data_IF_927032799861
#
_entry.id   IF_927032799861
#
_cell.length_a   1.000
_cell.length_b   1.000
_cell.length_c   1.000
_cell.angle_alpha   90.00
_cell.angle_beta   90.00
_cell.angle_gamma   90.00
#
_symmetry.space_group_name_H-M   'P 1'
#
loop_
_entity.id
_entity.type
_entity.pdbx_description
1 polymer ?
#
# COMPACT_ATOMS: atom_id res chain seq x y z
N UNK A 1 -51.24 -15.06 18.94
CA UNK A 1 -51.43 -15.41 17.24
C UNK A 1 -51.20 -14.36 16.15
N UNK A 2 -49.96 -14.11 15.90
CA UNK A 2 -49.44 -14.50 14.69
C UNK A 2 -49.93 -14.24 13.66
N UNK A 3 -49.42 -13.29 12.57
CA UNK A 3 -49.36 -13.22 10.86
C UNK A 3 -49.61 -11.82 10.51
N UNK A 4 -48.27 -11.18 10.49
CA UNK A 4 -48.13 -10.33 8.97
C UNK A 4 -46.52 -9.97 9.04
N UNK A 5 -45.65 -10.74 8.14
CA UNK A 5 -44.49 -10.16 8.08
C UNK A 5 -43.78 -11.33 6.97
N UNK A 6 -43.84 -10.09 5.50
CA UNK A 6 -42.95 -10.13 4.72
C UNK A 6 -42.00 -10.48 4.24
N UNK A 7 -42.67 -11.17 3.01
CA UNK A 7 -41.20 -12.25 1.60
C UNK A 7 -40.87 -10.73 0.69
N UNK A 8 -39.93 -10.15 1.04
CA UNK A 8 -38.89 -9.51 -0.14
C UNK A 8 -37.49 -9.63 0.26
N UNK A 9 -36.59 -10.39 0.35
CA UNK A 9 -35.24 -9.59 0.66
C UNK A 9 -34.25 -10.89 0.05
N UNK A 10 -34.19 -11.21 -0.81
CA UNK A 10 -33.73 -12.49 -1.63
C UNK A 10 -33.12 -12.28 -2.62
N UNK A 11 -32.52 -11.33 -3.01
CA UNK A 11 -31.97 -10.88 -4.84
C UNK A 11 -30.40 -10.06 -4.46
N UNK A 12 -29.78 -10.04 -3.59
CA UNK A 12 -29.11 -8.78 -3.87
C UNK A 12 -27.49 -9.51 -3.52
N UNK A 13 -26.82 -10.37 -4.12
CA UNK A 13 -25.26 -11.20 -2.90
C UNK A 13 -24.41 -11.56 -4.44
N UNK A 14 -24.74 -11.61 -5.65
CA UNK A 14 -24.03 -11.86 -6.75
C UNK A 14 -23.36 -10.68 -7.49
N UNK A 15 -23.56 -9.61 -7.45
CA UNK A 15 -23.02 -8.12 -8.16
C UNK A 15 -21.71 -7.85 -7.75
N UNK A 16 -20.79 -8.97 -7.01
CA UNK A 16 -19.51 -8.05 -6.93
C UNK A 16 -18.64 -8.89 -8.13
N UNK A 17 -19.56 -9.63 -8.79
CA UNK A 17 -18.64 -10.64 -10.26
C UNK A 17 -19.74 -9.95 -11.66
N UNK A 18 -20.43 -8.91 -11.40
CA UNK A 18 -21.70 -8.92 -12.47
C UNK A 18 -21.39 -7.20 -13.20
N UNK A 19 -20.07 -6.69 -12.74
CA UNK A 19 -19.65 -5.30 -12.97
C UNK A 19 -18.90 -5.87 -14.81
N UNK A 20 -18.51 -7.13 -14.78
CA UNK A 20 -17.82 -7.51 -16.45
C UNK A 20 -18.33 -7.97 -17.62
N UNK A 21 -20.29 -8.01 -16.85
CA UNK A 21 -20.65 -8.95 -17.98
C UNK A 21 -21.83 -9.00 -18.52
N UNK A 22 -21.66 -7.33 -19.12
CA UNK A 22 -22.52 -6.95 -20.40
C UNK A 22 -22.11 -6.40 -21.26
N UNK A 23 -21.13 -7.25 -22.03
CA UNK A 23 -20.58 -7.23 -23.62
C UNK A 23 -20.76 -8.79 -23.82
N UNK A 24 -20.88 -9.05 -24.85
CA UNK A 24 -20.95 -10.86 -25.88
C UNK A 24 -20.90 -12.01 -24.90
N UNK A 25 -21.90 -12.32 -25.52
CA UNK A 25 -22.88 -13.67 -24.93
C UNK A 25 -21.72 -15.11 -24.81
N UNK A 26 -21.57 -15.73 -24.09
CA UNK A 26 -20.71 -16.70 -24.14
C UNK A 26 -21.77 -17.21 -22.72
N UNK A 27 -21.95 -18.37 -22.10
CA UNK A 27 -22.54 -18.81 -21.01
C UNK A 27 -21.59 -18.56 -19.79
N UNK A 28 -22.38 -17.95 -18.91
CA UNK A 28 -21.64 -17.27 -17.43
C UNK A 28 -20.52 -18.61 -16.69
N UNK A 29 -20.00 -19.22 -17.28
CA UNK A 29 -18.78 -19.84 -15.78
C UNK A 29 -18.74 -18.86 -15.33
N UNK A 30 -19.82 -19.31 -13.93
CA UNK A 30 -19.77 -18.77 -12.70
C UNK A 30 -18.30 -17.71 -12.24
N UNK A 31 -18.25 -16.72 -12.37
CA UNK A 31 -16.69 -16.57 -12.39
C UNK A 31 -16.21 -16.70 -10.37
N UNK A 32 -15.46 -16.81 -10.30
CA UNK A 32 -15.22 -17.20 -9.01
C UNK A 32 -14.95 -15.87 -7.75
N UNK A 33 -15.49 -15.39 -7.12
CA UNK A 33 -15.69 -14.37 -5.95
C UNK A 33 -14.50 -13.70 -6.04
N UNK A 34 -14.27 -12.39 -5.77
CA UNK A 34 -12.91 -12.03 -5.49
C UNK A 34 -12.73 -12.46 -3.64
N UNK A 35 -11.70 -12.84 -3.44
CA UNK A 35 -11.69 -13.50 -2.06
C UNK A 35 -10.16 -13.19 -1.51
N UNK A 36 -9.73 -11.99 -2.41
CA UNK A 36 -8.17 -11.72 -1.90
C UNK A 36 -8.14 -10.16 -2.55
N UNK A 37 -7.15 -9.21 -1.70
CA UNK A 37 -7.06 -8.34 -2.25
C UNK A 37 -5.21 -7.86 -2.40
N UNK A 38 -5.17 -6.75 -2.86
CA UNK A 38 -3.40 -6.72 -2.85
C UNK A 38 -2.98 -6.63 -0.70
N UNK A 39 -2.07 -6.89 -0.51
CA UNK A 39 -1.82 -6.87 0.71
C UNK A 39 -1.48 -5.45 0.99
N UNK A 40 -2.26 -5.18 2.24
CA UNK A 40 -2.83 -3.64 2.65
C UNK A 40 -0.75 -3.43 3.58
N UNK A 41 -0.75 -2.16 3.75
CA UNK A 41 0.37 -1.15 4.41
C UNK A 41 1.82 -1.52 3.36
N UNK A 42 0.96 -2.00 2.07
CA UNK A 42 2.22 -1.65 1.37
C UNK A 42 2.88 -0.81 1.00
N UNK A 43 4.21 0.05 1.43
CA UNK A 43 5.22 1.12 0.81
C UNK A 43 4.61 1.98 -0.61
N UNK A 44 3.38 2.36 -0.94
CA UNK A 44 2.59 3.39 -1.96
C UNK A 44 2.80 4.68 -1.92
N UNK A 45 4.33 5.08 -1.98
CA UNK A 45 4.57 6.49 -1.80
C UNK A 45 4.93 6.98 -0.60
N UNK A 46 4.92 5.74 0.46
CA UNK A 46 5.05 5.68 1.97
C UNK A 46 6.55 6.54 1.94
N UNK A 47 7.84 6.32 1.03
CA UNK A 47 9.08 6.90 1.40
C UNK A 47 8.96 7.74 -0.38
N UNK A 48 10.16 9.00 -0.30
CA UNK A 48 9.73 9.34 -1.34
C UNK A 48 11.30 10.37 -1.78
N UNK A 49 12.04 11.12 -0.95
CA UNK A 49 12.98 12.14 -1.52
C UNK A 49 14.28 11.47 -0.44
N UNK A 50 15.20 11.37 -1.11
CA UNK A 50 16.56 10.63 -0.24
C UNK A 50 16.27 9.75 -0.08
N UNK A 51 15.45 8.23 -0.73
CA UNK A 51 15.53 7.21 -0.27
C UNK A 51 16.38 6.50 -0.30
N UNK A 52 17.17 6.81 -1.03
CA UNK A 52 18.30 5.89 -0.88
C UNK A 52 19.71 6.00 -0.29
N UNK A 53 19.40 6.75 1.01
CA UNK A 53 20.14 7.07 2.22
C UNK A 53 19.60 6.63 3.73
N UNK A 54 20.16 5.70 4.09
CA UNK A 54 20.21 5.66 5.55
C UNK A 54 21.53 5.84 6.37
N UNK A 55 21.63 6.06 7.47
CA UNK A 55 22.44 5.28 8.64
C UNK A 55 23.91 4.40 8.02
N UNK A 56 24.70 4.47 8.43
CA UNK A 56 25.63 3.33 7.61
C UNK A 56 26.21 2.85 9.23
N UNK A 57 26.19 3.83 10.47
CA UNK A 57 26.24 3.73 11.72
C UNK A 57 25.61 3.61 12.19
N UNK A 58 26.48 1.92 13.07
CA UNK A 58 25.48 1.34 14.45
C UNK A 58 25.04 1.79 14.80
N UNK A 59 23.49 1.36 15.30
CA UNK A 59 22.62 2.12 16.22
C UNK A 59 21.18 2.54 15.76
N UNK A 60 20.29 2.78 16.47
CA UNK A 60 18.76 2.46 16.36
C UNK A 60 18.19 4.42 15.29
N UNK A 61 17.18 4.03 14.56
CA UNK A 61 16.60 5.39 14.19
C UNK A 61 14.87 4.84 14.10
N UNK A 62 14.56 5.50 14.89
CA UNK A 62 12.69 5.73 15.06
C UNK A 62 12.20 6.46 13.54
N UNK A 63 11.54 5.99 12.95
CA UNK A 63 10.33 6.38 11.61
C UNK A 63 9.25 6.55 12.00
N UNK A 64 8.24 7.74 11.96
CA UNK A 64 7.21 7.39 12.13
C UNK A 64 7.00 8.19 11.23
N UNK A 65 5.55 7.15 10.16
CA UNK A 65 4.79 7.81 9.47
C UNK A 65 3.48 8.08 10.12
N UNK A 66 2.83 9.53 9.16
CA UNK A 66 0.89 9.80 9.77
C UNK A 66 0.90 9.80 8.00
N UNK A 67 0.35 8.80 7.91
CA UNK A 67 -1.09 9.16 6.52
C UNK A 67 -2.04 8.82 6.63
N UNK A 68 -2.88 9.94 5.73
CA UNK A 68 -3.94 9.74 5.91
C UNK A 68 -4.83 9.41 4.15
N UNK A 69 -5.71 8.69 3.79
CA UNK A 69 -6.36 8.48 3.08
C UNK A 69 -7.75 8.59 2.68
N UNK A 70 -8.14 9.79 1.77
CA UNK A 70 -9.31 10.33 2.24
C UNK A 70 -10.46 9.90 0.48
N UNK A 71 -11.07 8.50 0.45
CA UNK A 71 -10.83 7.76 -0.97
C UNK A 71 -12.33 8.03 -1.31
N UNK A 72 -12.69 8.84 -2.29
CA UNK A 72 -13.88 9.05 -2.60
C UNK A 72 -15.06 8.63 -3.90
N UNK A 73 -14.22 7.59 -4.38
CA UNK A 73 -14.44 6.80 -5.92
C UNK A 73 -14.30 5.52 -5.56
N UNK A 74 -14.93 4.50 -6.06
CA UNK A 74 -14.16 2.64 -6.23
C UNK A 74 -14.53 2.82 -7.90
N UNK A 75 -13.01 2.17 -8.34
CA UNK A 75 -13.31 2.16 -9.54
C UNK A 75 -13.19 0.60 -10.00
N UNK A 76 -13.45 0.34 -11.40
CA UNK A 76 -13.38 -0.62 -11.66
C UNK A 76 -11.97 -0.91 -12.35
N UNK A 77 -11.98 -2.37 -13.65
CA UNK A 77 -10.78 -2.76 -14.43
C UNK A 77 -10.60 -1.77 -15.63
N UNK A 78 -11.32 -0.82 -16.01
CA UNK A 78 -11.37 0.00 -16.74
C UNK A 78 -11.18 1.17 -16.75
N UNK A 79 -10.92 1.86 -15.05
CA UNK A 79 -11.09 2.97 -14.54
C UNK A 79 -12.12 3.84 -14.16
N UNK A 80 -13.43 3.43 -14.15
CA UNK A 80 -14.42 4.16 -14.35
C UNK A 80 -14.99 3.87 -13.14
N UNK A 81 -16.09 4.78 -12.60
CA UNK A 81 -16.33 4.34 -11.02
C UNK A 81 -17.65 3.03 -11.17
N UNK A 82 -17.59 2.78 -10.23
CA UNK A 82 -18.71 1.79 -9.77
C UNK A 82 -20.10 2.17 -9.59
N UNK A 83 -21.22 1.72 -10.44
CA UNK A 83 -22.23 2.89 -10.29
C UNK A 83 -23.00 2.26 -8.70
N UNK A 84 -23.17 1.41 -8.62
CA UNK A 84 -23.64 0.73 -7.38
C UNK A 84 -23.19 1.16 -5.82
N UNK A 85 -22.59 1.88 -5.82
CA UNK A 85 -21.96 2.28 -4.79
C UNK A 85 -22.15 3.97 -4.63
N UNK A 86 -22.91 4.37 -4.52
CA UNK A 86 -23.79 5.62 -4.67
C UNK A 86 -22.29 7.03 -3.44
N UNK A 87 -21.99 8.22 -3.85
CA UNK A 87 -21.49 8.99 -2.79
C UNK A 87 -20.01 7.80 -1.75
N UNK A 88 -19.46 6.90 -2.05
CA UNK A 88 -18.57 6.53 -1.62
C UNK A 88 -17.60 7.15 -0.61
N UNK A 89 -17.67 6.75 0.75
CA UNK A 89 -16.58 8.03 1.39
C UNK A 89 -15.86 6.83 2.41
N UNK A 90 -14.56 6.63 1.82
CA UNK A 90 -13.76 5.34 2.47
C UNK A 90 -12.46 6.07 3.05
N UNK A 91 -12.19 6.39 4.06
CA UNK A 91 -11.07 6.95 4.84
C UNK A 91 -9.89 6.23 5.80
N UNK A 92 -8.98 6.28 5.53
CA UNK A 92 -7.86 5.30 6.28
C UNK A 92 -6.73 5.80 6.66
N UNK A 93 -6.72 6.18 8.18
CA UNK A 93 -5.58 6.94 8.95
C UNK A 93 -4.91 5.96 9.45
N UNK A 94 -3.21 5.76 9.11
CA UNK A 94 -2.59 4.68 9.75
C UNK A 94 -1.25 5.61 10.31
N UNK A 95 -0.81 5.32 11.25
CA UNK A 95 0.18 5.40 12.37
C UNK A 95 1.00 3.92 12.00
N UNK A 96 2.20 4.45 11.50
CA UNK A 96 3.32 3.36 11.16
C UNK A 96 4.48 3.68 12.13
N UNK A 97 5.00 2.82 13.12
CA UNK A 97 5.99 3.02 13.46
C UNK A 97 7.13 2.43 12.95
N UNK A 98 8.35 2.44 12.25
CA UNK A 98 9.47 1.36 11.98
C UNK A 98 10.33 2.03 13.18
N UNK A 99 11.11 0.63 13.51
CA UNK A 99 12.83 0.73 13.93
C UNK A 99 13.26 0.02 12.97
N UNK A 100 14.13 0.23 12.55
CA UNK A 100 15.75 0.39 11.58
C UNK A 100 16.72 0.32 13.03
N UNK A 101 17.38 -0.82 12.68
CA UNK A 101 18.59 -1.05 13.46
C UNK A 101 19.77 -1.18 12.90
N UNK A 102 20.61 -0.44 12.65
CA UNK A 102 22.17 -0.68 12.17
C UNK A 102 22.83 -1.77 12.80
N UNK A 103 23.22 -2.82 12.23
CA UNK A 103 24.35 -3.94 12.80
C UNK A 103 25.64 -3.22 13.04
N UNK A 104 26.37 -3.69 13.46
CA UNK A 104 28.16 -3.41 13.34
C UNK A 104 28.79 -4.32 12.38
N UNK A 105 27.66 -5.52 11.60
CA UNK A 105 28.15 -6.49 10.36
C UNK A 105 28.11 -5.68 9.17
N UNK A 106 29.20 -5.93 8.61
CA UNK A 106 29.18 -5.53 6.92
C UNK A 106 28.92 -6.90 5.91
N UNK A 107 28.18 -6.55 5.33
CA UNK A 107 28.31 -8.06 3.93
C UNK A 107 28.00 -7.25 2.91
N UNK A 108 29.09 -7.47 1.80
CA UNK A 108 29.28 -7.00 0.55
C UNK A 108 29.77 -5.58 0.20
N UNK A 109 30.44 -5.02 1.49
CA UNK A 109 30.54 -4.00 1.55
C UNK A 109 29.53 -3.04 1.84
N UNK A 110 28.61 -3.32 2.29
CA UNK A 110 27.60 -2.40 2.93
C UNK A 110 27.25 -2.91 4.06
N UNK A 111 26.48 -2.10 5.11
CA UNK A 111 26.05 -1.96 6.00
C UNK A 111 24.64 -2.97 6.33
N UNK A 112 24.46 -3.72 7.12
CA UNK A 112 23.78 -4.71 7.29
C UNK A 112 23.15 -4.16 8.46
N UNK A 113 21.38 -3.68 8.15
CA UNK A 113 20.52 -3.75 9.47
C UNK A 113 19.04 -4.47 9.18
N UNK A 114 18.32 -4.13 10.01
CA UNK A 114 17.38 -4.91 10.49
C UNK A 114 16.06 -4.07 10.44
N UNK A 115 14.66 -4.05 10.25
CA UNK A 115 13.88 -3.15 10.19
C UNK A 115 12.57 -3.94 10.75
N UNK A 116 12.10 -3.43 11.37
CA UNK A 116 10.24 -3.84 11.63
C UNK A 116 9.61 -2.74 11.53
N UNK A 117 8.24 -2.43 11.23
CA UNK A 117 7.35 -1.85 10.88
C UNK A 117 5.84 -2.51 11.47
N UNK A 118 5.10 -1.68 12.45
CA UNK A 118 4.13 -1.74 13.33
C UNK A 118 3.11 -0.73 12.63
N UNK A 119 1.94 -1.33 12.18
CA UNK A 119 0.84 -0.23 11.63
C UNK A 119 0.09 -0.16 12.73
N UNK A 120 -0.80 1.07 13.26
CA UNK A 120 -1.98 0.97 13.45
C UNK A 120 -2.94 1.78 12.72
N UNK A 121 -4.02 1.07 12.03
CA UNK A 121 -5.11 1.33 11.24
C UNK A 121 -6.19 1.81 11.58
N UNK A 122 -6.86 2.99 11.32
CA UNK A 122 -8.45 3.44 11.36
C UNK A 122 -8.80 2.92 10.23
N UNK A 123 -9.81 2.52 10.03
CA UNK A 123 -10.68 2.29 9.03
C UNK A 123 -12.39 2.89 9.35
N UNK A 124 -12.83 3.67 7.97
CA UNK A 124 -14.19 4.77 8.52
C UNK A 124 -14.62 4.21 6.75
N UNK A 125 -15.97 3.37 6.73
CA UNK A 125 -16.12 3.94 5.27
C UNK A 125 -17.87 3.70 5.50
N UNK A 126 -18.21 4.68 4.76
CA UNK A 126 -19.66 5.50 4.51
C UNK A 126 -20.05 5.29 3.12
N UNK A 127 -21.70 5.21 2.94
CA UNK A 127 -22.28 5.09 1.53
C UNK A 127 -23.40 5.97 1.32
N UNK A 128 -23.79 6.84 0.52
CA UNK A 128 -24.74 7.52 0.15
C UNK A 128 -26.35 6.62 0.37
N UNK A 129 -27.21 7.52 0.63
CA UNK A 129 -28.74 6.63 0.94
C UNK A 129 -29.12 5.95 -0.05
N UNK A 130 -28.38 6.01 -1.55
CA UNK A 130 -29.36 5.48 -2.40
C UNK A 130 -28.39 4.44 -2.92
N UNK A 131 -27.54 3.93 -2.23
CA UNK A 131 -26.29 2.98 -2.49
C UNK A 131 -26.59 1.79 -2.37
N UNK A 132 -26.78 1.30 -3.97
CA UNK A 132 -26.95 -0.28 -4.18
C UNK A 132 -25.81 -1.52 -2.74
N UNK A 133 -24.75 -1.24 -3.24
CA UNK A 133 -23.87 -1.57 -2.05
C UNK A 133 -23.33 -1.00 -1.24
N UNK A 134 -22.42 -1.64 -0.42
CA UNK A 134 -21.81 -0.97 0.95
C UNK A 134 -21.04 -1.87 1.31
N UNK A 135 -19.48 -1.45 1.45
CA UNK A 135 -18.70 -2.19 2.32
C UNK A 135 -18.40 -2.25 3.79
N UNK A 136 -18.32 -3.20 4.66
CA UNK A 136 -17.95 -2.71 5.87
C UNK A 136 -16.94 -3.09 6.23
N UNK A 137 -16.41 -1.33 7.28
CA UNK A 137 -15.01 -1.10 7.45
C UNK A 137 -14.58 -2.34 9.16
N UNK A 138 -13.27 -2.51 9.49
CA UNK A 138 -13.19 -3.51 10.81
C UNK A 138 -12.64 -1.72 11.78
N UNK A 139 -12.99 -0.95 11.64
CA UNK A 139 -12.54 0.20 12.52
C UNK A 139 -11.15 -0.03 12.72
N UNK A 140 -10.81 0.53 13.98
CA UNK A 140 -9.57 0.83 14.43
C UNK A 140 -8.71 -0.96 14.94
N UNK A 141 -7.49 -0.85 15.00
CA UNK A 141 -6.16 -2.28 15.05
C UNK A 141 -4.98 -1.94 14.55
N UNK A 142 -4.70 -2.93 14.83
CA UNK A 142 -2.88 -3.04 14.18
C UNK A 142 -3.32 -3.86 13.14
N UNK A 143 -2.64 -3.04 12.37
CA UNK A 143 -2.36 -4.18 11.10
C UNK A 143 -1.30 -5.13 10.90
N UNK A 144 -0.68 -5.74 9.47
CA UNK A 144 0.48 -6.35 9.37
C UNK A 144 1.76 -6.09 9.93
N UNK A 145 2.54 -6.60 10.40
CA UNK A 145 3.76 -6.34 10.62
C UNK A 145 4.63 -6.86 9.77
N UNK A 146 5.25 -5.42 9.04
CA UNK A 146 6.68 -5.60 8.17
C UNK A 146 7.43 -5.61 8.51
N UNK A 147 8.95 -6.89 8.67
CA UNK A 147 10.21 -7.08 9.00
C UNK A 147 10.83 -7.86 8.10
N UNK A 148 12.71 -7.62 7.99
CA UNK A 148 13.76 -7.97 7.32
C UNK A 148 14.52 -7.28 7.39
N UNK A 149 15.98 -7.79 6.73
CA UNK A 149 17.36 -7.43 6.90
C UNK A 149 17.55 -5.96 5.22
N UNK A 150 18.01 -5.04 5.83
CA UNK A 150 18.08 -4.34 4.76
C UNK A 150 19.73 -4.00 4.42
N UNK A 151 20.45 -3.69 3.13
CA UNK A 151 22.01 -3.96 3.27
C UNK A 151 21.70 -1.98 2.88
N UNK A 152 22.25 -1.18 3.27
CA UNK A 152 22.76 -0.09 2.60
C UNK A 152 24.31 0.46 2.52
N UNK A 153 24.75 0.69 1.26
CA UNK A 153 25.76 0.63 0.80
C UNK A 153 26.47 1.94 0.92
N UNK A 154 27.64 1.67 0.74
CA UNK A 154 28.59 3.13 0.87
C UNK A 154 27.95 4.20 -0.27
N UNK A 155 27.60 5.66 0.29
CA UNK A 155 27.62 6.16 -0.68
C UNK A 155 28.72 6.57 -1.68
N UNK A 156 28.28 6.90 -2.94
CA UNK A 156 29.37 7.25 -3.72
C UNK A 156 29.84 9.12 -3.68
N UNK A 157 31.45 8.62 -3.66
CA UNK A 157 31.65 9.89 -3.40
C UNK A 157 32.60 10.51 -4.65
N UNK A 158 31.94 11.73 -5.00
CA UNK A 158 32.59 12.22 -6.26
C UNK A 158 33.11 14.13 -5.80
N UNK A 159 34.25 14.10 -6.08
CA UNK A 159 34.80 15.96 -5.35
C UNK A 159 34.22 16.16 -4.40
N UNK A 160 34.58 15.63 -3.29
CA UNK A 160 34.34 15.42 -1.81
C UNK A 160 32.68 15.73 -1.67
N UNK A 161 31.48 15.02 -2.46
CA UNK A 161 30.17 15.13 -2.08
C UNK A 161 29.98 13.73 -2.32
N UNK A 162 28.73 13.70 -1.94
CA UNK A 162 28.16 12.02 -2.12
C UNK A 162 26.94 12.38 -3.42
N UNK A 163 27.09 11.42 -4.63
CA UNK A 163 26.42 11.76 -6.06
C UNK A 163 25.36 10.73 -6.45
N UNK A 164 25.78 9.73 -5.29
CA UNK A 164 24.67 8.14 -5.75
C UNK A 164 24.54 7.42 -4.34
N UNK A 165 23.79 6.77 -3.89
CA UNK A 165 23.81 6.22 -2.84
C UNK A 165 22.57 5.04 -3.03
N UNK A 166 22.63 3.88 -2.44
CA UNK A 166 21.58 3.03 -2.88
C UNK A 166 21.60 1.57 -1.56
N UNK A 167 20.56 1.31 -1.29
CA UNK A 167 20.15 0.27 -0.32
C UNK A 167 19.04 -0.90 -1.07
N UNK A 168 19.45 -2.47 -0.52
CA UNK A 168 18.44 -3.08 -0.61
C UNK A 168 17.76 -3.96 0.41
N UNK A 169 16.37 -4.11 0.46
CA UNK A 169 15.82 -4.56 1.34
C UNK A 169 15.13 -5.81 1.08
N UNK A 170 14.31 -6.77 2.14
CA UNK A 170 13.74 -8.01 2.04
C UNK A 170 13.46 -8.23 2.92
N UNK A 171 11.47 -7.97 2.88
CA UNK A 171 10.90 -8.06 4.18
C UNK A 171 10.07 -8.81 3.71
N UNK A 172 9.25 -9.39 5.19
CA UNK A 172 8.57 -10.34 5.32
C UNK A 172 7.06 -9.31 5.86
N UNK A 173 6.33 -9.87 5.44
CA UNK A 173 4.66 -9.21 5.95
C UNK A 173 3.79 -10.19 6.73
N UNK A 174 3.92 -10.39 8.11
CA UNK A 174 3.14 -11.28 8.80
C UNK A 174 1.65 -10.61 8.72
N UNK A 175 0.58 -11.98 8.75
CA UNK A 175 -0.57 -11.89 8.90
C UNK A 175 -1.06 -11.65 10.09
N UNK A 176 -0.50 -10.82 11.60
CA UNK A 176 -0.70 -10.36 12.62
C UNK A 176 -1.66 -9.35 12.97
N UNK A 177 -2.19 -8.77 12.17
CA UNK A 177 -3.19 -7.77 12.04
C UNK A 177 -4.62 -8.02 12.54
N UNK A 178 -5.17 -7.44 12.99
CA UNK A 178 -6.57 -7.32 13.32
C UNK A 178 -7.49 -8.16 11.54
N UNK A 179 -8.42 -9.20 12.06
CA UNK A 179 -8.81 -9.39 10.62
C UNK A 179 -10.51 -10.16 11.23
N UNK A 180 -11.68 -9.90 10.23
CA UNK A 180 -12.83 -9.91 10.53
C UNK A 180 -13.62 -10.76 9.05
N UNK A 181 -13.31 -11.82 9.24
CA UNK A 181 -14.37 -12.32 8.14
C UNK A 181 -15.97 -11.50 7.42
N UNK A 182 -16.31 -11.21 8.46
CA UNK A 182 -17.75 -10.33 8.38
C UNK A 182 -17.53 -8.86 8.17
N UNK A 183 -16.57 -8.40 7.63
CA UNK A 183 -16.02 -7.02 7.02
C UNK A 183 -15.53 -7.31 5.77
N UNK A 184 -15.50 -5.95 4.90
CA UNK A 184 -14.82 -5.74 3.74
C UNK A 184 -13.52 -5.56 3.63
N UNK A 185 -13.81 -4.23 4.52
CA UNK A 185 -12.10 -3.39 4.61
C UNK A 185 -11.41 -3.95 6.28
N UNK A 186 -10.48 -4.32 6.20
CA UNK A 186 -9.53 -4.99 7.18
C UNK A 186 -7.88 -4.84 7.19
N UNK A 187 -7.47 -4.28 8.39
CA UNK A 187 -6.14 -4.01 8.72
C UNK A 187 -4.93 -5.09 8.29
N UNK A 188 -5.78 -6.52 8.47
CA UNK A 188 -4.59 -7.48 8.24
C UNK A 188 -5.22 -7.84 6.64
N UNK A 189 -4.44 -8.26 5.42
CA UNK A 189 -4.78 -9.36 4.71
C UNK A 189 -4.85 -10.69 4.32
N UNK A 190 -4.53 -11.33 5.94
CA UNK A 190 -4.65 -12.48 6.15
C UNK A 190 -3.62 -13.52 5.68
N UNK A 191 -2.68 -13.53 5.07
CA UNK A 191 -1.82 -14.17 4.23
C UNK A 191 -0.18 -13.37 4.29
N UNK A 192 0.52 -14.33 4.31
CA UNK A 192 1.65 -13.85 4.49
C UNK A 192 3.07 -13.05 2.85
N UNK A 193 2.90 -11.75 2.79
CA UNK A 193 3.58 -11.53 2.17
C UNK A 193 5.37 -11.05 1.61
N UNK A 194 6.17 -11.47 0.43
CA UNK A 194 7.73 -11.06 0.66
C UNK A 194 7.65 -9.80 -0.55
N UNK A 195 8.78 -8.83 0.17
CA UNK A 195 8.74 -7.79 -0.62
C UNK A 195 10.51 -7.31 -0.80
N UNK A 196 11.21 -8.44 -1.39
CA UNK A 196 12.46 -7.40 -2.14
C UNK A 196 12.46 -6.03 -2.80
N UNK A 197 13.16 -5.24 -2.05
CA UNK A 197 13.01 -3.65 -2.29
C UNK A 197 14.52 -3.41 -2.84
N UNK A 198 14.58 -2.04 -3.75
CA UNK A 198 16.06 -1.56 -4.20
C UNK A 198 15.80 -0.14 -4.15
N UNK A 199 16.28 0.57 -3.77
CA UNK A 199 16.49 2.74 -3.43
C UNK A 199 17.30 2.98 -3.53
N UNK A 200 17.81 3.85 -4.30
CA UNK A 200 18.94 4.92 -4.95
C UNK A 200 18.49 5.91 -4.74
N UNK A 201 19.19 7.00 -4.46
CA UNK A 201 19.60 8.24 -4.94
C UNK A 201 20.53 8.68 -5.21
N UNK A 202 19.88 9.72 -7.19
CA UNK A 202 21.13 10.58 -7.38
C UNK A 202 21.25 12.23 -7.18
N UNK A 203 21.95 12.56 -6.92
CA UNK A 203 22.50 13.93 -6.46
C UNK A 203 23.01 14.65 -7.88
N UNK A 204 22.73 15.09 -8.89
CA UNK A 204 23.71 15.48 -10.36
C UNK A 204 24.28 16.62 -9.65
N UNK A 205 23.34 18.11 -8.97
CA UNK A 205 24.13 19.06 -8.52
C UNK A 205 24.25 18.51 -7.10
N UNK A 206 24.59 19.64 -5.97
CA UNK A 206 24.65 19.63 -4.80
C UNK A 206 23.08 19.82 -4.46
N UNK A 207 22.24 20.69 -5.23
CA UNK A 207 20.87 20.91 -4.78
C UNK A 207 20.24 19.93 -5.41
N UNK A 208 20.41 19.58 -6.50
CA UNK A 208 19.11 18.55 -7.36
C UNK A 208 19.32 17.21 -6.39
N UNK A 209 18.40 16.38 -6.35
CA UNK A 209 18.25 15.18 -6.20
C UNK A 209 16.95 14.43 -6.89
N UNK A 210 17.46 13.00 -7.53
CA UNK A 210 16.37 12.31 -7.76
C UNK A 210 16.30 10.95 -6.55
N UNK A 211 14.97 10.76 -6.51
CA UNK A 211 15.41 9.22 -5.88
C UNK A 211 14.45 8.20 -6.47
N UNK A 212 14.37 7.07 -6.26
CA UNK A 212 13.57 6.17 -6.61
C UNK A 212 13.67 4.86 -5.89
N UNK A 213 12.49 3.91 -5.06
CA UNK A 213 12.45 2.58 -4.70
C UNK A 213 12.11 1.92 -5.42
N UNK A 214 12.21 0.76 -6.07
CA UNK A 214 11.74 -0.15 -6.95
C UNK A 214 11.18 -1.50 -5.85
N UNK A 215 10.12 -2.29 -6.09
CA UNK A 215 9.60 -3.43 -5.13
C UNK A 215 8.67 -4.07 -5.40
N UNK A 216 8.52 -5.33 -5.42
CA UNK A 216 7.92 -6.36 -5.78
C UNK A 216 7.13 -7.22 -4.64
N UNK A 217 6.05 -7.55 -4.68
CA UNK A 217 5.65 -8.52 -3.97
C UNK A 217 4.90 -9.74 -4.08
N UNK A 218 5.61 -10.52 -3.92
CA UNK A 218 4.86 -11.89 -3.50
C UNK A 218 4.05 -12.67 -2.15
N UNK A 219 2.94 -12.73 -2.47
CA UNK A 219 1.72 -12.98 -1.68
C UNK A 219 0.91 -14.46 -1.74
N UNK A 220 1.50 -14.78 -0.66
CA UNK A 220 1.01 -16.16 -0.81
C UNK A 220 -0.61 -16.49 -0.19
N UNK A 221 -0.82 -17.94 -0.09
CA UNK A 221 -2.01 -18.32 -0.19
C UNK A 221 -2.66 -17.68 1.56
N UNK A 222 -4.30 -17.92 1.62
CA UNK A 222 -5.09 -17.31 3.10
C UNK A 222 -5.70 -18.31 2.87
N UNK A 223 -5.90 -19.37 4.11
CA UNK A 223 -7.34 -20.32 4.35
C UNK A 223 -8.34 -19.16 4.72
N UNK A 224 -7.63 -17.91 5.74
CA UNK A 224 -8.74 -16.57 6.68
C UNK A 224 -9.86 -16.81 5.33
N UNK A 225 -11.28 -17.28 5.35
CA UNK A 225 -12.67 -16.87 5.06
C UNK A 225 -12.76 -15.27 4.82
N UNK A 226 -12.51 -14.47 3.86
CA UNK A 226 -13.14 -13.44 3.63
C UNK A 226 -14.55 -12.95 3.47
N UNK A 227 -15.11 -11.63 3.73
CA UNK A 227 -16.99 -11.80 3.79
C UNK A 227 -17.12 -12.07 2.27
N UNK A 228 -17.54 -13.36 2.22
CA UNK A 228 -18.04 -14.19 0.84
C UNK A 228 -19.69 -14.49 1.18
N UNK A 229 -20.54 -14.37 0.18
CA UNK A 229 -21.69 -14.82 -0.01
C UNK A 229 -21.88 -16.63 0.55
N UNK A 230 -23.36 -16.32 1.27
CA UNK A 230 -23.47 -17.57 2.37
C UNK A 230 -23.14 -18.84 1.43
N UNK A 231 -22.94 -19.86 2.10
CA UNK A 231 -22.85 -20.84 1.16
C UNK A 231 -22.07 -20.83 0.42
N UNK A 232 -21.06 -20.20 -0.03
CA UNK A 232 -19.64 -20.39 -1.23
C UNK A 232 -18.55 -20.88 -0.16
N UNK A 233 -18.29 -22.13 -0.49
CA UNK A 233 -17.44 -23.19 -0.39
C UNK A 233 -16.01 -22.57 -0.29
N UNK A 234 -15.48 -21.87 0.71
CA UNK A 234 -14.37 -21.07 0.22
C UNK A 234 -13.02 -22.26 0.82
N UNK A 235 -12.21 -22.52 0.36
CA UNK A 235 -10.79 -22.98 0.65
C UNK A 235 -9.58 -22.18 1.01
N UNK A 236 -9.57 -21.62 -0.35
CA UNK A 236 -8.35 -20.63 -0.55
C UNK A 236 -8.18 -19.19 -1.33
N UNK A 237 -7.67 -18.03 -0.96
CA UNK A 237 -7.69 -16.92 -1.63
C UNK A 237 -6.19 -16.52 -2.11
N UNK A 238 -5.72 -15.98 -2.90
CA UNK A 238 -4.42 -15.57 -3.00
C UNK A 238 -4.63 -13.94 -3.99
N UNK A 239 -3.92 -13.13 -3.45
CA UNK A 239 -3.58 -12.03 -4.40
C UNK A 239 -2.73 -12.50 -5.27
N UNK A 240 -2.62 -11.72 -6.71
CA UNK A 240 -2.04 -11.59 -7.73
C UNK A 240 -0.58 -10.91 -7.21
N UNK A 241 0.63 -11.38 -7.65
CA UNK A 241 1.80 -10.55 -7.59
C UNK A 241 1.21 -9.13 -8.25
N UNK A 242 2.34 -8.24 -7.58
CA UNK A 242 2.30 -6.80 -7.78
C UNK A 242 4.20 -6.17 -8.23
N UNK A 243 4.56 -5.00 -8.58
CA UNK A 243 5.09 -4.19 -8.58
C UNK A 243 4.99 -2.63 -8.33
N UNK A 244 5.81 -1.96 -7.82
CA UNK A 244 5.61 -0.86 -8.16
C UNK A 244 6.90 0.04 -7.89
N UNK A 245 7.17 1.32 -7.79
CA UNK A 245 7.73 2.43 -8.00
C UNK A 245 7.30 3.98 -7.21
N UNK A 246 8.21 4.39 -6.52
CA UNK A 246 8.57 5.51 -5.65
C UNK A 246 9.48 5.75 -6.26
N UNK A 247 8.73 7.25 -6.63
CA UNK A 247 9.93 7.92 -7.00
C UNK A 247 9.60 9.76 -7.05
N UNK A 248 10.94 10.43 -6.75
CA UNK A 248 10.74 11.42 -6.64
C UNK A 248 12.03 12.56 -6.86
N UNK A 249 12.08 13.53 -7.53
CA UNK A 249 12.63 14.88 -7.40
C UNK A 249 12.41 15.92 -6.38
N UNK A 250 13.72 16.54 -5.97
CA UNK A 250 14.27 17.86 -5.30
C UNK A 250 14.88 18.49 -5.84
N UNK A 251 14.74 20.22 -4.92
CA UNK A 251 15.68 21.01 -5.08
C UNK A 251 16.07 21.80 -4.34
N UNK A 252 16.99 21.81 -3.22
CA UNK A 252 17.20 22.35 -2.03
C UNK A 252 16.99 24.38 -2.07
N UNK A 253 15.98 24.15 -1.95
CA UNK A 253 15.64 25.96 -1.96
C UNK A 253 16.15 26.95 -1.09
N UNK A 254 16.42 26.10 0.16
CA UNK A 254 17.12 26.89 1.42
C UNK A 254 17.58 25.89 2.36
N UNK A 255 18.76 26.59 2.79
CA UNK A 255 19.44 25.59 3.61
C UNK A 255 19.07 24.13 4.83
N UNK A 256 18.65 23.12 4.14
CA UNK A 256 18.30 22.04 4.85
C UNK A 256 17.15 21.82 4.69
N UNK A 257 15.78 22.55 3.27
CA UNK A 257 14.94 22.61 2.99
C UNK A 257 14.70 22.28 1.33
N UNK A 258 14.43 20.95 1.35
CA UNK A 258 14.19 20.42 -0.05
C UNK A 258 12.81 20.37 -0.66
N UNK A 259 12.13 21.04 -1.83
CA UNK A 259 10.87 21.10 -2.25
C UNK A 259 10.89 20.41 -3.54
N UNK A 260 9.54 19.42 -3.72
CA UNK A 260 9.54 18.64 -5.28
C UNK A 260 8.74 18.17 -5.59
N UNK A 261 8.61 17.11 -6.17
CA UNK A 261 7.27 16.32 -7.00
C UNK A 261 7.62 15.10 -6.52
N UNK A 262 6.88 14.13 -5.58
CA UNK A 262 7.03 12.36 -5.35
C UNK A 262 5.64 11.70 -6.36
N UNK A 263 5.65 10.86 -6.59
CA UNK A 263 4.89 10.02 -7.25
C UNK A 263 5.13 8.50 -7.24
N UNK A 264 3.85 7.73 -7.52
CA UNK A 264 4.51 6.26 -7.22
C UNK A 264 3.27 5.98 -8.51
N UNK A 265 4.13 4.78 -8.97
CA UNK A 265 2.73 3.71 -9.92
C UNK A 265 3.39 1.98 -9.21
N UNK A 266 2.10 1.71 -9.19
CA UNK A 266 1.70 0.40 -9.07
C UNK A 266 0.96 -0.05 -10.09
N UNK A 267 1.50 -1.29 -10.29
CA UNK A 267 0.96 -2.29 -10.92
C UNK A 267 0.62 -3.80 -10.77
N UNK A 268 -0.23 -4.65 -10.47
CA UNK A 268 -0.57 -6.19 -10.34
C UNK A 268 -0.40 -6.61 -11.56
N UNK A 269 0.80 -7.84 -11.20
CA UNK A 269 1.08 -8.53 -12.72
C UNK A 269 -0.16 -9.67 -13.23
N UNK A 270 -0.46 -10.08 -12.08
CA UNK A 270 -1.58 -11.67 -12.14
C UNK A 270 -2.76 -11.23 -11.99
N UNK A 271 -3.91 -11.53 -11.83
CA UNK A 271 -4.94 -11.69 -11.04
C UNK A 271 -5.23 -12.22 -10.06
N UNK A 272 -5.88 -12.34 -9.42
CA UNK A 272 -6.73 -12.91 -7.91
C UNK A 272 -7.07 -14.56 -8.24
N UNK A 273 -6.95 -15.60 -7.35
CA UNK A 273 -7.22 -16.74 -7.33
C UNK A 273 -8.40 -16.94 -6.05
N UNK A 274 -9.07 -17.48 -6.34
CA UNK A 274 -10.21 -18.13 -5.26
C UNK A 274 -10.54 -19.46 -5.86
N UNK A 275 -10.14 -20.01 -4.46
CA UNK A 275 -10.24 -21.66 -4.40
C UNK A 275 -9.37 -22.06 -6.25
N UNK A 276 -7.88 -21.47 -6.00
CA UNK A 276 -7.04 -22.22 -7.34
C UNK A 276 -8.06 -21.12 -8.85
N UNK A 277 -8.98 -21.18 -8.70
CA UNK A 277 -9.90 -20.14 -10.11
C UNK A 277 -9.29 -18.71 -10.30
N UNK A 278 -8.95 -18.48 -11.53
CA UNK A 278 -8.75 -17.25 -11.52
C UNK A 278 -10.09 -16.05 -11.74
N UNK A 279 -9.99 -15.01 -10.63
CA UNK A 279 -11.11 -14.00 -10.61
C UNK A 279 -10.25 -12.86 -11.89
N UNK A 280 -11.32 -12.45 -13.12
CA UNK A 280 -11.05 -11.95 -14.18
C UNK A 280 -11.29 -10.75 -13.65
N UNK A 281 -10.45 -9.97 -14.48
CA UNK A 281 -10.45 -8.05 -14.34
C UNK A 281 -10.21 -7.98 -12.59
N UNK A 282 -9.52 -8.68 -11.96
CA UNK A 282 -9.19 -8.38 -10.43
C UNK A 282 -8.08 -7.47 -10.53
N UNK A 283 -7.06 -7.26 -11.80
CA UNK A 283 -5.57 -6.27 -11.58
C UNK A 283 -5.80 -5.21 -11.05
N UNK A 284 -5.23 -5.00 -9.96
CA UNK A 284 -5.13 -3.62 -10.01
C UNK A 284 -4.02 -2.53 -10.45
N UNK A 285 -4.41 -1.22 -10.24
CA UNK A 285 -3.23 -0.10 -11.40
C UNK A 285 -3.38 1.00 -9.87
N UNK A 286 -2.30 1.81 -9.84
CA UNK A 286 -2.58 3.00 -9.38
C UNK A 286 -1.59 3.75 -9.96
N UNK A 287 -1.60 4.84 -10.32
CA UNK A 287 -0.74 6.44 -10.18
C UNK A 287 -1.19 7.60 -9.63
N UNK A 288 0.12 8.50 -8.88
CA UNK A 288 -0.34 8.87 -8.34
C UNK A 288 1.05 10.54 -8.38
N UNK A 289 0.45 11.05 -8.20
CA UNK A 289 1.97 12.47 -8.27
C UNK A 289 0.87 13.19 -7.22
N UNK A 290 2.11 14.04 -7.10
CA UNK A 290 1.60 15.32 -6.12
C UNK A 290 3.37 15.96 -5.39
N UNK A 291 2.82 17.48 -4.74
CA UNK A 291 3.90 17.84 -3.95
C UNK A 291 4.66 17.54 -2.98
N UNK A 292 5.90 17.55 -2.70
CA UNK A 292 6.39 17.55 -1.28
C UNK A 292 7.69 17.97 -1.07
N UNK A 293 8.40 17.70 0.43
CA UNK A 293 9.37 18.21 0.61
C UNK A 293 10.08 17.67 1.57
N UNK A 294 11.33 17.85 2.11
CA UNK A 294 11.80 17.55 2.86
C UNK A 294 12.65 18.33 4.08
N UNK A 295 12.54 18.76 5.32
CA UNK A 295 13.08 19.68 6.43
C UNK A 295 14.21 18.81 7.31
N UNK A 296 15.04 18.92 6.98
CA UNK A 296 15.59 18.53 7.98
C UNK A 296 16.39 19.54 9.15
N UNK A 297 15.68 19.64 10.15
CA UNK A 297 15.73 20.04 11.33
C UNK A 297 17.45 19.93 12.06
N UNK A 298 17.80 18.99 12.15
CA UNK A 298 19.09 18.57 12.48
C UNK A 298 19.66 17.39 11.87
N UNK A 299 20.86 17.11 12.47
CA UNK A 299 21.31 15.53 12.15
C UNK A 299 20.98 14.80 12.40
N UNK A 300 20.01 14.02 13.06
CA UNK A 300 19.08 13.33 13.91
C UNK A 300 17.64 13.42 13.64
N UNK A 301 16.91 14.62 13.21
CA UNK A 301 15.49 14.81 13.06
C UNK A 301 15.71 15.25 11.72
N UNK A 302 14.73 14.59 11.06
CA UNK A 302 13.96 14.84 9.56
C UNK A 302 13.27 14.48 9.61
N UNK A 303 12.17 15.52 8.66
CA UNK A 303 10.81 15.80 7.91
C UNK A 303 10.35 15.56 6.88
N UNK A 304 9.65 14.51 6.07
CA UNK A 304 8.89 14.88 4.81
C UNK A 304 7.66 14.79 4.68
N UNK A 305 7.31 15.69 3.82
CA UNK A 305 5.58 16.02 4.17
C UNK A 305 5.27 15.76 2.50
N UNK A 306 4.24 14.92 2.07
CA UNK A 306 3.47 14.31 0.47
C UNK A 306 2.49 14.51 0.61
N UNK A 307 2.08 14.67 -0.72
CA UNK A 307 0.69 14.92 -1.00
C UNK A 307 0.84 14.13 -2.24
N UNK A 308 -0.49 12.76 -2.14
CA UNK A 308 -0.29 12.39 -3.75
C UNK A 308 -2.03 12.68 -4.00
N UNK A 309 -2.14 12.97 -5.39
CA UNK A 309 -3.42 13.13 -5.96
C UNK A 309 -3.75 11.75 -6.84
N UNK A 310 -4.80 11.28 -6.92
CA UNK A 310 -4.95 10.09 -8.14
C UNK A 310 -4.99 10.55 -9.70
N UNK A 311 -3.90 10.26 -10.12
CA UNK A 311 -3.63 10.58 -11.29
C UNK A 311 -4.29 9.33 -12.48
N UNK A 312 -4.89 8.16 -11.99
CA UNK A 312 -4.68 6.66 -12.94
C UNK A 312 -5.13 5.73 -11.85
N UNK A 313 -6.31 5.55 -11.77
CA UNK A 313 -6.73 4.39 -10.34
C UNK A 313 -7.94 3.02 -11.27
N UNK A 314 -7.53 1.51 -11.10
CA UNK A 314 -7.81 0.53 -11.56
C UNK A 314 -8.17 -0.15 -10.70
N UNK A 315 -9.31 -1.24 -10.40
CA UNK A 315 -9.94 -2.02 -9.66
C UNK A 315 -9.20 -1.89 -8.15
N UNK A 316 -9.54 -0.53 -7.93
CA UNK A 316 -9.51 0.00 -6.13
C UNK A 316 -10.25 1.20 -5.70
N UNK A 317 -10.06 1.91 -4.64
CA UNK A 317 -10.60 2.85 -4.24
C UNK A 317 -9.43 4.19 -4.54
N UNK A 318 -10.15 5.04 -4.76
CA UNK A 318 -9.62 6.59 -5.62
C UNK A 318 -9.83 7.68 -4.40
N UNK A 319 -8.59 8.31 -4.51
CA UNK A 319 -9.22 9.58 -3.57
C UNK A 319 -7.87 10.26 -3.41
N UNK A 320 -7.71 11.58 -2.71
CA UNK A 320 -6.45 11.69 -2.20
C UNK A 320 -5.38 10.99 -1.29
N UNK A 321 -4.52 11.38 -0.48
CA UNK A 321 -3.09 10.95 0.26
C UNK A 321 -2.60 12.08 0.64
N UNK A 322 -2.54 12.04 2.19
CA UNK A 322 -1.09 13.01 2.74
C UNK A 322 -0.41 12.12 3.35
N UNK A 323 0.82 11.98 3.38
CA UNK A 323 1.60 11.06 4.13
C UNK A 323 2.85 12.17 5.00
N UNK A 324 2.96 11.93 6.11
CA UNK A 324 3.94 12.63 6.61
C UNK A 324 5.16 11.56 7.27
N UNK A 325 5.93 11.47 7.43
CA UNK A 325 7.16 10.35 7.89
C UNK A 325 8.20 11.79 8.52
N UNK A 326 8.39 11.01 10.09
CA UNK A 326 9.79 11.58 10.92
C UNK A 326 10.29 10.90 11.23
N UNK A 327 11.93 11.30 10.82
CA UNK A 327 12.54 10.23 11.11
C UNK A 327 13.56 10.95 12.34
N UNK A 328 13.85 9.86 13.34
CA UNK A 328 14.71 10.26 14.56
C UNK A 328 15.68 9.37 14.65
N UNK A 329 16.81 9.44 14.77
CA UNK A 329 18.18 9.15 14.71
C UNK A 329 19.04 8.86 16.05
N UNK A 330 18.86 7.90 17.05
CA UNK A 330 19.50 7.72 18.10
C UNK A 330 21.47 7.95 18.18
#
# INVERSE_FOLDING_TARGET
MRGAGVAAGWRLRALLCLAAGLAAGAAPAQSAPQSAALTNGINTGGTSFLDGFTSTTPGLAVVTYLRHNALDAIKDARGNDIPVFDNPRIDSTVLLTQFAYVTPYQVFGGSLGITALVPLVNLDASFGRNSIATLRDNGAGVGDVTFGPYLQMPPLIRNGRPVFSQRFEFDAVAPIGKYDGNRDLNQSSGYWSLIPSYAFTVLPTPTWELSARINYIYNFRSERRPNLPPGFDFRNGQAGDAGWINFATSWEVAPKLRLGINAYYLAQFRDNRTNDQRVPDSRQRAFYAGPGGVWRFDAKNILFANVYLPVEVRNAASGNNVNFEYVHVF
#
